data_IF_533881223872
#
_entry.id   IF_533881223872
#
_cell.length_a   1.000
_cell.length_b   1.000
_cell.length_c   1.000
_cell.angle_alpha   90.00
_cell.angle_beta   90.00
_cell.angle_gamma   90.00
#
_symmetry.space_group_name_H-M   'P 1'
#
loop_
_entity.id
_entity.type
_entity.pdbx_description
1 polymer ?
#
# COMPACT_ATOMS: atom_id res chain seq x y z
N UNK A 1 -9.63 -9.57 -90.49
CA UNK A 1 -9.04 -8.16 -91.48
C UNK A 1 -10.48 -6.98 -91.62
N UNK A 2 -9.84 -5.25 -91.57
CA UNK A 2 -10.24 -4.58 -91.32
C UNK A 2 -11.30 -3.70 -90.14
N UNK A 3 -10.55 -3.04 -89.54
CA UNK A 3 -11.32 -1.97 -88.65
C UNK A 3 -11.10 -0.69 -89.65
N UNK A 4 -12.13 0.13 -89.91
CA UNK A 4 -12.18 1.45 -88.97
C UNK A 4 -13.13 2.72 -88.39
N UNK A 5 -12.91 2.77 -87.51
CA UNK A 5 -13.43 4.08 -86.83
C UNK A 5 -14.83 5.07 -86.92
N UNK A 6 -15.45 5.76 -86.14
CA UNK A 6 -15.55 7.43 -86.04
C UNK A 6 -16.04 7.97 -84.48
N UNK A 7 -15.46 8.41 -83.83
CA UNK A 7 -14.94 9.76 -83.97
C UNK A 7 -16.09 10.68 -82.89
N UNK A 8 -15.87 10.77 -81.76
CA UNK A 8 -16.26 12.33 -81.08
C UNK A 8 -17.37 13.12 -80.96
N UNK A 9 -18.10 13.96 -79.89
CA UNK A 9 -17.02 14.45 -79.30
C UNK A 9 -18.77 14.75 -78.07
N UNK A 10 -18.02 14.79 -76.94
CA UNK A 10 -18.33 16.25 -76.09
C UNK A 10 -19.57 16.72 -76.17
N UNK A 11 -20.52 16.12 -74.50
CA UNK A 11 -21.21 17.65 -73.34
C UNK A 11 -21.92 17.04 -72.35
N UNK A 12 -20.99 16.52 -70.88
CA UNK A 12 -20.68 17.94 -70.38
C UNK A 12 -22.01 17.78 -69.45
N UNK A 13 -21.38 17.32 -68.14
CA UNK A 13 -21.88 17.78 -66.77
C UNK A 13 -21.64 17.17 -65.67
N UNK A 14 -20.89 17.87 -64.44
CA UNK A 14 -21.29 17.63 -62.86
C UNK A 14 -20.61 16.81 -62.52
N UNK A 15 -19.39 16.83 -62.03
CA UNK A 15 -18.86 17.09 -60.79
C UNK A 15 -19.61 16.13 -59.60
N UNK A 16 -18.39 14.65 -59.39
CA UNK A 16 -18.84 14.72 -57.86
C UNK A 16 -17.39 13.43 -57.51
N UNK A 17 -16.60 14.73 -56.83
CA UNK A 17 -15.38 14.44 -55.82
C UNK A 17 -16.41 13.20 -54.87
N UNK A 18 -15.90 12.06 -55.42
CA UNK A 18 -15.87 10.84 -53.94
C UNK A 18 -14.70 11.40 -53.28
N UNK A 19 -14.21 11.59 -52.38
CA UNK A 19 -13.38 11.86 -51.52
C UNK A 19 -13.86 10.13 -51.16
N UNK A 20 -12.80 9.37 -51.20
CA UNK A 20 -12.86 8.33 -50.02
C UNK A 20 -12.43 8.32 -48.93
N UNK A 21 -13.79 8.77 -48.12
CA UNK A 21 -13.09 8.75 -46.68
C UNK A 21 -12.35 7.08 -46.08
N UNK A 22 -11.13 7.30 -46.16
CA UNK A 22 -10.14 6.37 -45.47
C UNK A 22 -10.70 6.32 -44.05
N UNK A 23 -11.44 5.30 -43.98
CA UNK A 23 -11.67 4.87 -42.26
C UNK A 23 -10.24 5.24 -41.60
N UNK A 24 -9.68 6.59 -41.07
CA UNK A 24 -9.07 6.43 -39.55
C UNK A 24 -9.51 5.49 -39.20
N UNK A 25 -8.60 4.42 -39.31
CA UNK A 25 -8.56 3.60 -37.68
C UNK A 25 -8.13 4.57 -36.80
N UNK A 26 -9.41 4.50 -35.62
CA UNK A 26 -8.86 4.79 -34.05
C UNK A 26 -8.34 3.60 -33.87
N UNK A 27 -7.35 3.46 -34.21
CA UNK A 27 -6.23 2.50 -33.63
C UNK A 27 -5.70 3.37 -32.17
N UNK A 28 -6.98 3.16 -31.09
CA UNK A 28 -6.29 3.15 -30.33
C UNK A 28 -5.19 2.35 -29.76
N UNK A 29 -3.73 3.04 -29.87
CA UNK A 29 -2.89 2.42 -28.81
C UNK A 29 -3.09 2.25 -27.48
N UNK A 30 -3.77 1.55 -27.25
CA UNK A 30 -3.98 0.96 -26.39
C UNK A 30 -2.34 0.18 -25.57
N UNK A 31 -2.29 1.71 -24.56
CA UNK A 31 -0.94 1.16 -24.21
C UNK A 31 -0.41 0.29 -23.58
N UNK A 32 -0.04 -0.82 -24.44
CA UNK A 32 -0.01 -2.42 -24.21
C UNK A 32 1.64 -2.53 -23.50
N UNK A 33 1.81 -1.62 -23.02
CA UNK A 33 3.38 -1.63 -22.55
C UNK A 33 3.37 -1.35 -20.87
N UNK A 34 2.33 -0.54 -20.50
CA UNK A 34 1.96 -0.09 -18.69
C UNK A 34 1.80 -1.34 -17.86
N UNK A 35 2.81 -1.97 -18.17
CA UNK A 35 3.02 -2.93 -16.78
C UNK A 35 2.66 -3.26 -15.55
N UNK A 36 1.77 -3.34 -14.99
CA UNK A 36 0.93 -2.75 -13.80
C UNK A 36 1.34 -3.74 -12.78
N UNK A 37 1.67 -4.85 -12.79
CA UNK A 37 2.82 -5.31 -11.55
C UNK A 37 4.14 -4.12 -11.37
N UNK A 38 4.91 -3.48 -12.41
CA UNK A 38 5.64 -2.83 -12.01
C UNK A 38 5.54 -1.09 -11.62
N UNK A 39 4.03 -0.79 -11.81
CA UNK A 39 3.82 0.39 -10.81
C UNK A 39 3.36 -0.21 -9.61
N UNK A 40 2.81 -1.06 -9.50
CA UNK A 40 2.15 -1.30 -7.80
C UNK A 40 3.25 -2.06 -7.09
N UNK A 41 4.23 -2.35 -7.51
CA UNK A 41 5.67 -2.60 -6.93
C UNK A 41 6.21 -1.33 -6.45
N UNK A 42 6.45 -0.03 -7.23
CA UNK A 42 6.92 0.95 -7.16
C UNK A 42 6.29 2.12 -6.25
N UNK A 43 4.56 1.95 -6.16
CA UNK A 43 3.77 2.50 -5.14
C UNK A 43 3.81 1.33 -3.78
N UNK A 44 3.66 0.50 -3.90
CA UNK A 44 4.30 -0.62 -2.65
C UNK A 44 5.81 -0.20 -1.76
N UNK A 45 6.52 -0.13 -2.56
CA UNK A 45 8.09 0.62 -2.12
C UNK A 45 7.92 1.90 -1.85
N UNK A 46 7.53 2.65 -2.36
CA UNK A 46 7.18 4.31 -2.06
C UNK A 46 6.50 4.17 -0.78
N UNK A 47 5.12 3.09 -0.20
CA UNK A 47 4.39 3.70 0.84
C UNK A 47 5.60 2.66 1.90
N UNK A 48 5.90 1.34 2.25
CA UNK A 48 6.53 1.15 2.58
C UNK A 48 7.80 1.79 3.17
N UNK A 49 8.49 2.41 2.10
CA UNK A 49 9.46 3.72 2.20
C UNK A 49 9.29 4.82 3.23
N UNK A 50 8.21 5.15 3.44
CA UNK A 50 7.41 6.34 3.81
C UNK A 50 7.14 6.31 5.46
N UNK A 51 7.00 4.77 5.59
CA UNK A 51 7.21 3.94 7.11
C UNK A 51 8.40 3.98 7.58
N UNK A 52 9.05 3.52 6.45
CA UNK A 52 10.60 3.24 7.06
C UNK A 52 11.02 5.04 7.46
N UNK A 53 11.04 5.62 6.66
CA UNK A 53 10.98 7.02 7.05
C UNK A 53 10.18 7.91 8.33
N UNK A 54 9.83 7.19 8.95
CA UNK A 54 8.72 7.84 9.89
C UNK A 54 7.29 9.06 9.43
N UNK A 55 7.50 8.34 7.84
CA UNK A 55 6.76 9.73 7.43
C UNK A 55 4.93 9.16 7.49
N UNK A 56 4.96 9.55 8.26
CA UNK A 56 3.21 9.13 8.52
C UNK A 56 2.24 9.84 7.32
N UNK A 57 2.68 11.04 7.29
CA UNK A 57 1.78 11.87 6.26
C UNK A 57 1.66 11.83 5.01
N UNK A 58 2.81 10.72 4.44
CA UNK A 58 2.96 9.93 3.12
C UNK A 58 2.74 9.09 3.09
N UNK A 59 2.28 8.03 3.84
CA UNK A 59 1.62 6.72 4.41
C UNK A 59 0.05 6.79 4.27
N UNK A 60 -0.53 7.69 5.42
CA UNK A 60 -1.54 8.27 5.19
C UNK A 60 -2.66 8.69 4.05
N UNK A 61 -1.52 9.40 2.81
CA UNK A 61 -2.08 10.19 1.89
C UNK A 61 -1.96 8.59 0.71
N UNK A 62 -1.75 7.56 0.94
CA UNK A 62 -1.40 6.25 0.11
C UNK A 62 -2.37 5.30 0.98
N UNK A 63 -2.91 5.38 1.69
CA UNK A 63 -4.09 4.55 2.65
C UNK A 63 -5.08 4.98 2.38
N UNK A 64 -6.26 3.98 1.71
CA UNK A 64 -7.61 4.27 1.77
C UNK A 64 -7.60 4.69 3.63
N UNK A 65 -8.61 5.44 3.61
CA UNK A 65 -9.46 6.27 4.94
C UNK A 65 -10.25 4.88 6.24
N UNK A 66 -10.84 4.47 5.52
CA UNK A 66 -11.89 3.50 5.88
C UNK A 66 -11.40 2.06 6.36
N UNK A 67 -10.40 2.13 4.96
CA UNK A 67 -9.42 0.60 5.30
C UNK A 67 -8.24 0.42 6.35
N UNK A 68 -8.34 1.48 7.31
CA UNK A 68 -7.45 1.34 8.18
C UNK A 68 -7.65 0.80 9.56
N UNK A 69 -8.76 0.37 9.48
CA UNK A 69 -9.63 -0.43 10.83
C UNK A 69 -8.79 -2.05 10.32
N UNK A 70 -8.78 -2.78 11.49
CA UNK A 70 -8.66 -4.16 10.99
C UNK A 70 -10.02 -4.66 10.97
N UNK A 71 -9.84 -5.75 10.83
CA UNK A 71 -11.46 -6.56 10.83
C UNK A 71 -12.04 -6.99 12.14
N UNK A 72 -11.34 -6.91 12.77
CA UNK A 72 -11.61 -6.98 14.07
C UNK A 72 -11.58 -5.53 15.19
N UNK A 73 -11.93 -4.52 15.14
CA UNK A 73 -11.78 -3.52 15.86
C UNK A 73 -12.16 -3.27 17.29
N UNK A 74 -12.49 -5.01 18.41
CA UNK A 74 -13.49 -4.49 19.16
C UNK A 74 -12.82 -4.28 20.55
N UNK A 75 -11.26 -4.54 20.34
CA UNK A 75 -10.70 -4.35 21.79
C UNK A 75 -9.29 -3.74 21.31
N UNK A 76 -8.40 -3.38 20.72
CA UNK A 76 -7.47 -3.09 19.84
C UNK A 76 -7.36 -1.54 20.19
N UNK A 77 -6.18 -0.70 20.58
CA UNK A 77 -5.72 0.62 20.42
C UNK A 77 -5.01 1.11 18.87
N UNK A 78 -5.44 1.89 18.43
CA UNK A 78 -5.15 2.44 17.68
C UNK A 78 -3.84 3.31 17.69
N UNK A 79 -2.72 2.75 17.29
CA UNK A 79 -1.32 3.41 17.49
C UNK A 79 -0.92 4.27 16.09
N UNK A 80 -1.29 4.21 15.07
CA UNK A 80 -0.80 4.12 13.65
C UNK A 80 -0.04 5.54 13.52
N UNK A 81 -0.66 6.55 14.14
CA UNK A 81 -0.40 8.39 14.62
C UNK A 81 0.57 8.48 15.22
N UNK A 82 1.01 7.14 16.60
CA UNK A 82 2.24 7.30 16.87
C UNK A 82 3.35 7.17 15.84
N UNK A 83 3.34 6.78 14.65
CA UNK A 83 4.87 6.31 14.25
C UNK A 83 5.92 7.43 13.91
N UNK A 84 5.52 8.32 14.12
CA UNK A 84 6.42 9.63 14.35
C UNK A 84 7.09 9.75 15.62
N UNK A 85 6.76 8.97 16.78
CA UNK A 85 7.30 8.58 17.92
C UNK A 85 7.70 7.61 18.02
N UNK A 86 8.37 6.19 17.15
CA UNK A 86 9.27 5.14 17.30
C UNK A 86 10.64 5.63 17.40
N UNK A 87 11.15 4.56 18.13
CA UNK A 87 12.58 5.02 18.04
C UNK A 87 13.19 4.36 17.69
N UNK A 88 13.06 3.37 17.23
CA UNK A 88 13.68 2.12 16.03
C UNK A 88 12.83 2.01 14.81
N UNK A 89 12.51 2.61 13.73
CA UNK A 89 12.06 2.67 12.98
C UNK A 89 12.30 1.00 11.94
N UNK A 90 11.43 0.41 11.41
CA UNK A 90 11.86 -0.85 10.08
C UNK A 90 12.82 -0.65 9.17
N UNK A 91 13.61 -1.29 9.01
CA UNK A 91 15.40 -1.02 8.31
C UNK A 91 15.13 -2.82 7.23
N UNK A 92 15.65 -2.04 6.19
CA UNK A 92 15.83 -3.10 5.03
C UNK A 92 14.68 -3.48 4.79
N UNK A 93 13.82 -2.83 4.46
CA UNK A 93 12.13 -3.96 3.36
C UNK A 93 12.40 -4.18 2.29
N UNK A 94 12.20 -5.51 2.56
CA UNK A 94 11.79 -6.19 1.46
C UNK A 94 10.70 -6.92 0.89
N UNK A 95 10.23 -6.23 -0.31
CA UNK A 95 8.90 -6.32 -0.76
C UNK A 95 8.78 -7.06 -2.10
N UNK A 96 8.12 -8.60 -2.01
CA UNK A 96 7.80 -9.85 -3.09
C UNK A 96 6.74 -9.39 -3.49
N UNK A 97 5.93 -9.23 -4.81
CA UNK A 97 4.88 -9.56 -5.10
C UNK A 97 4.47 -10.79 -5.05
N UNK A 98 3.28 -10.95 -4.76
CA UNK A 98 2.24 -12.49 -4.72
C UNK A 98 1.78 -12.22 -5.77
N UNK A 99 1.27 -11.09 -6.52
CA UNK A 99 0.89 -11.13 -7.98
C UNK A 99 -0.78 -10.44 -7.67
N UNK A 100 -2.11 -10.22 -8.77
CA UNK A 100 -3.13 -9.90 -8.87
C UNK A 100 -3.85 -10.04 -7.45
N UNK A 101 -4.61 -9.91 -6.97
CA UNK A 101 -5.42 -10.20 -5.62
C UNK A 101 -6.99 -10.48 -6.32
N UNK A 102 -7.82 -11.18 -5.82
CA UNK A 102 -9.31 -11.15 -5.99
C UNK A 102 -10.07 -10.53 -6.37
N UNK A 103 -10.20 -8.63 -6.18
CA UNK A 103 -10.80 -7.72 -6.65
C UNK A 103 -10.22 -7.21 -7.74
N UNK A 104 -10.52 -7.25 -9.16
CA UNK A 104 -9.92 -6.37 -10.20
C UNK A 104 -9.24 -4.41 -9.78
N UNK A 105 -8.26 -4.72 -10.03
CA UNK A 105 -7.08 -4.12 -9.95
C UNK A 105 -6.70 -3.63 -8.81
N UNK A 106 -6.72 -5.10 -7.90
CA UNK A 106 -5.77 -4.99 -6.53
C UNK A 106 -4.63 -5.83 -7.22
N UNK A 107 -3.85 -5.68 -6.36
CA UNK A 107 -2.18 -6.28 -6.13
C UNK A 107 -1.62 -6.61 -5.06
N UNK A 108 -0.83 -7.55 -4.25
CA UNK A 108 -0.61 -8.49 -3.01
C UNK A 108 0.55 -8.44 -3.27
N UNK A 109 1.37 -7.51 -2.08
CA UNK A 109 2.60 -7.39 -1.71
C UNK A 109 2.90 -8.19 -0.44
N UNK A 110 4.23 -9.19 -0.07
CA UNK A 110 4.82 -9.58 0.90
C UNK A 110 5.41 -8.71 1.45
N UNK A 111 5.57 -7.84 2.63
CA UNK A 111 7.07 -7.07 3.19
C UNK A 111 7.30 -7.98 4.14
N UNK A 112 8.72 -7.49 4.27
CA UNK A 112 9.85 -8.54 5.36
C UNK A 112 10.51 -6.90 5.33
N UNK A 113 10.81 -7.04 6.74
CA UNK A 113 11.89 -5.93 7.23
C UNK A 113 12.35 -6.30 9.05
N UNK A 114 13.07 -5.37 9.27
CA UNK A 114 13.77 -5.66 10.57
C UNK A 114 13.20 -4.37 11.56
N UNK A 115 13.44 -4.72 12.75
CA UNK A 115 13.15 -3.48 14.08
C UNK A 115 14.26 -4.46 14.76
N UNK A 116 15.42 -3.04 15.02
CA UNK A 116 16.92 -3.46 15.51
C UNK A 116 17.40 -4.99 15.23
N UNK A 117 17.15 -5.61 15.84
CA UNK A 117 17.51 -7.35 15.41
C UNK A 117 16.37 -8.27 15.16
N UNK A 118 15.33 -7.94 15.73
CA UNK A 118 13.87 -8.59 14.84
C UNK A 118 13.83 -8.89 13.98
N UNK A 119 13.35 -9.91 13.15
CA UNK A 119 12.47 -10.17 11.81
C UNK A 119 10.60 -9.42 12.33
N UNK A 120 10.53 -8.85 10.85
CA UNK A 120 9.20 -8.55 10.98
C UNK A 120 8.83 -9.15 9.50
N UNK A 121 7.11 -8.91 9.08
CA UNK A 121 6.49 -8.97 8.39
C UNK A 121 5.03 -8.57 7.96
N UNK A 122 4.56 -8.99 6.66
CA UNK A 122 3.20 -8.33 6.76
C UNK A 122 3.00 -8.57 5.14
N UNK A 123 1.66 -8.39 5.02
CA UNK A 123 1.13 -8.21 3.38
C UNK A 123 0.38 -6.81 3.41
N UNK A 124 0.72 -6.04 2.12
CA UNK A 124 0.10 -4.80 1.85
C UNK A 124 -0.45 -5.49 0.27
N UNK A 125 -2.39 -4.50 0.17
CA UNK A 125 -2.78 -5.03 -0.90
C UNK A 125 -2.93 -3.34 -1.51
N UNK A 126 -2.67 -3.29 -2.37
CA UNK A 126 -2.96 -1.99 -3.45
C UNK A 126 -4.06 -2.14 -4.61
N UNK A 127 -4.72 -1.53 -4.50
CA UNK A 127 -5.82 -1.13 -5.73
C UNK A 127 -5.77 0.35 -6.58
N UNK A 128 -5.85 -0.41 -7.53
CA UNK A 128 -5.87 0.72 -9.05
C UNK A 128 -7.27 1.80 -9.12
N UNK A 129 -7.40 2.71 -9.21
CA UNK A 129 -9.03 3.37 -10.06
C UNK A 129 -8.72 2.53 -11.31
N UNK A 130 -10.07 1.90 -11.76
CA UNK A 130 -10.25 1.40 -13.00
C UNK A 130 -9.93 2.15 -14.29
N UNK A 131 -9.39 3.52 -14.85
CA UNK A 131 -9.45 4.62 -15.49
C UNK A 131 -8.16 5.57 -15.04
N UNK A 132 -7.09 4.81 -14.29
CA UNK A 132 -6.17 5.99 -13.40
C UNK A 132 -4.96 4.77 -14.14
N UNK A 133 -3.56 5.32 -14.74
CA UNK A 133 -2.17 5.22 -15.06
C UNK A 133 -1.78 4.25 -14.50
N UNK A 134 -1.28 2.55 -15.07
CA UNK A 134 -0.71 1.76 -14.03
C UNK A 134 0.73 1.76 -13.73
N UNK A 135 1.35 2.77 -14.40
CA UNK A 135 2.91 3.13 -14.22
C UNK A 135 3.05 4.51 -13.27
N UNK A 136 1.67 4.77 -13.01
CA UNK A 136 2.05 5.78 -11.77
C UNK A 136 1.69 5.15 -10.44
N UNK A 137 2.93 5.82 -9.33
CA UNK A 137 2.58 6.05 -8.15
C UNK A 137 1.24 6.24 -7.32
N UNK A 138 1.14 7.12 -7.89
CA UNK A 138 0.25 8.16 -7.42
C UNK A 138 -1.24 7.50 -7.43
N UNK A 139 -1.71 6.36 -8.82
CA UNK A 139 -2.60 5.88 -9.05
C UNK A 139 -2.98 4.91 -8.53
N UNK A 140 -2.09 4.17 -7.42
CA UNK A 140 -2.60 3.12 -6.67
C UNK A 140 -2.98 3.29 -4.93
N UNK A 141 -3.65 2.87 -4.83
CA UNK A 141 -3.99 3.28 -3.41
C UNK A 141 -3.53 1.88 -2.61
N UNK A 142 -3.66 2.32 -1.15
CA UNK A 142 -3.44 0.85 -0.08
C UNK A 142 -4.84 0.99 0.39
N UNK A 143 -5.54 -0.42 0.34
CA UNK A 143 -6.30 -0.81 1.05
C UNK A 143 -6.27 -2.15 2.31
N UNK A 144 -5.09 -2.63 2.21
CA UNK A 144 -4.80 -3.49 3.40
C UNK A 144 -3.05 -2.78 3.90
N UNK A 145 -3.42 -1.90 4.64
CA UNK A 145 -2.32 -1.36 5.31
C UNK A 145 -1.17 -2.18 5.79
N UNK A 146 0.20 -1.85 5.63
CA UNK A 146 1.06 -2.81 6.85
C UNK A 146 1.18 -2.03 8.56
N UNK A 147 0.04 -2.42 8.73
CA UNK A 147 -0.48 -2.80 9.94
C UNK A 147 -0.47 -4.07 10.70
N UNK A 148 0.22 -4.24 12.06
CA UNK A 148 0.27 -5.03 13.15
C UNK A 148 0.30 -4.71 14.31
N UNK A 149 -0.47 -5.89 14.66
CA UNK A 149 -1.07 -6.02 16.39
C UNK A 149 -0.06 -6.64 17.31
N UNK A 150 -0.13 -6.55 18.77
CA UNK A 150 0.94 -6.61 19.42
C UNK A 150 -0.09 -6.31 21.10
N UNK A 151 0.09 -7.78 21.88
CA UNK A 151 -0.19 -7.20 23.31
C UNK A 151 0.73 -6.85 24.26
N UNK A 152 0.91 -5.35 24.30
CA UNK A 152 1.59 -5.03 25.24
C UNK A 152 1.84 -5.28 26.50
N UNK A 153 3.02 -6.03 27.10
CA UNK A 153 2.87 -6.56 28.47
C UNK A 153 2.60 -5.94 29.97
N UNK A 154 1.69 -5.10 29.56
CA UNK A 154 0.92 -4.09 30.36
C UNK A 154 -0.24 -4.50 31.30
N UNK A 155 0.02 -5.06 32.80
CA UNK A 155 -0.68 -5.22 33.81
C UNK A 155 -1.72 -4.34 34.75
N UNK A 156 -2.64 -3.00 34.60
CA UNK A 156 -2.66 -2.01 35.30
C UNK A 156 -2.03 -1.64 36.58
N UNK A 157 -1.25 -2.79 36.96
CA UNK A 157 -1.15 -3.09 38.40
C UNK A 157 0.35 -2.65 38.77
N UNK A 158 1.58 -3.02 37.31
CA UNK A 158 2.81 -2.51 36.70
C UNK A 158 2.75 -1.19 36.28
N UNK A 159 2.31 -0.60 36.18
CA UNK A 159 2.34 0.40 34.91
C UNK A 159 1.02 1.44 35.24
N UNK A 160 1.09 2.46 35.73
CA UNK A 160 -0.62 3.01 35.95
C UNK A 160 -0.64 4.09 34.49
N UNK A 161 -1.66 3.81 33.79
CA UNK A 161 -1.74 5.21 33.00
C UNK A 161 -0.83 5.49 32.01
N UNK A 162 -0.47 4.28 31.01
CA UNK A 162 0.32 3.87 29.91
C UNK A 162 0.15 4.76 28.47
N UNK A 163 1.18 5.65 27.89
CA UNK A 163 1.20 5.81 26.92
C UNK A 163 2.60 5.52 25.77
N UNK A 164 2.04 5.68 24.14
CA UNK A 164 2.94 5.12 23.14
C UNK A 164 2.79 6.10 22.74
N UNK A 165 3.89 7.37 22.27
CA UNK A 165 3.98 8.61 22.34
C UNK A 165 3.14 9.64 23.04
N UNK A 166 2.20 10.04 22.18
CA UNK A 166 1.13 10.75 22.22
C UNK A 166 -0.24 9.86 22.74
N UNK A 167 -0.08 9.05 22.86
CA UNK A 167 -1.79 8.27 22.73
C UNK A 167 -1.33 7.25 24.12
N UNK A 168 -2.64 7.54 24.63
CA UNK A 168 -2.80 6.55 25.91
C UNK A 168 -3.42 5.66 25.27
N UNK A 169 -3.17 4.87 26.25
CA UNK A 169 -3.68 3.06 26.52
C UNK A 169 -4.55 2.85 27.51
N UNK A 170 -5.53 3.11 27.56
CA UNK A 170 -6.49 2.66 28.69
C UNK A 170 -5.42 1.17 29.69
N UNK A 171 -5.85 1.47 30.35
CA UNK A 171 -5.39 0.49 30.99
C UNK A 171 -6.74 -0.33 31.86
N UNK A 172 -6.75 -1.39 31.49
CA UNK A 172 -8.32 -2.20 31.72
C UNK A 172 -7.64 -3.13 32.55
N UNK A 173 -7.90 -3.46 34.04
CA UNK A 173 -7.07 -4.67 34.83
C UNK A 173 -7.70 -5.95 34.37
N UNK A 174 -8.78 -5.71 33.36
CA UNK A 174 -9.51 -7.06 33.29
C UNK A 174 -9.18 -7.77 31.78
N UNK A 175 -8.65 -6.87 30.64
CA UNK A 175 -8.64 -7.15 29.38
C UNK A 175 -7.04 -6.69 29.26
N UNK A 176 -6.27 -7.31 28.32
CA UNK A 176 -5.17 -7.33 27.76
C UNK A 176 -5.42 -6.34 26.42
N UNK A 177 -4.81 -4.56 26.28
CA UNK A 177 -5.31 -3.73 25.37
C UNK A 177 -4.35 -4.54 24.12
N UNK A 178 -5.24 -5.28 23.56
CA UNK A 178 -3.75 -4.64 22.01
C UNK A 178 -3.63 -3.71 21.88
N UNK A 179 -2.53 -3.47 20.84
CA UNK A 179 -2.37 -1.83 20.42
C UNK A 179 -2.04 -2.67 18.86
N UNK A 180 -2.67 -1.76 17.49
CA UNK A 180 -2.44 -1.83 16.49
C UNK A 180 -2.13 -0.95 15.52
N UNK A 181 -1.30 -1.10 15.11
CA UNK A 181 -0.55 -0.05 14.31
C UNK A 181 0.32 0.03 13.06
N UNK A 182 1.33 0.99 12.64
CA UNK A 182 2.77 0.63 11.87
C UNK A 182 4.21 0.11 12.17
N UNK A 183 4.95 -1.19 12.02
CA UNK A 183 5.57 -1.57 12.48
C UNK A 183 6.77 -0.77 13.08
N UNK A 184 7.15 -0.83 14.48
CA UNK A 184 8.47 0.01 14.67
C UNK A 184 8.77 -0.56 16.39
N UNK A 185 9.85 -0.25 16.79
CA UNK A 185 10.27 -0.21 18.15
C UNK A 185 9.98 1.31 18.45
N UNK A 186 8.51 1.27 19.54
CA UNK A 186 7.74 1.95 20.40
C UNK A 186 7.72 1.70 22.48
N UNK A 187 8.17 2.82 22.96
CA UNK A 187 7.91 3.16 24.13
C UNK A 187 7.02 3.18 24.90
N UNK A 188 6.58 2.10 25.63
CA UNK A 188 5.44 2.66 26.96
C UNK A 188 6.06 3.62 27.58
N UNK A 189 5.08 4.13 27.99
CA UNK A 189 5.72 5.07 29.27
C UNK A 189 4.34 5.26 30.46
N UNK A 190 4.64 5.17 31.51
CA UNK A 190 3.63 5.63 32.66
C UNK A 190 3.53 6.87 32.93
N UNK A 191 2.48 6.89 34.22
CA UNK A 191 2.26 8.15 34.53
C UNK A 191 2.55 8.09 36.26
N UNK A 192 2.87 9.47 36.68
CA UNK A 192 2.94 10.26 36.29
C UNK A 192 4.58 10.49 35.51
N UNK A 193 4.80 11.02 34.67
CA UNK A 193 6.31 11.11 33.84
C UNK A 193 7.05 11.56 34.67
N UNK A 194 8.13 11.02 35.58
CA UNK A 194 8.84 10.97 36.10
C UNK A 194 10.95 10.27 36.54
N UNK A 195 11.55 11.11 36.49
CA UNK A 195 12.90 9.84 36.61
C UNK A 195 13.37 8.75 37.00
N UNK A 196 11.59 7.85 37.50
CA UNK A 196 11.85 6.50 38.02
C UNK A 196 10.47 5.81 37.70
N UNK A 197 9.94 6.26 36.62
CA UNK A 197 8.81 6.35 35.85
C UNK A 197 8.96 4.49 34.75
N UNK A 198 9.06 3.36 34.51
CA UNK A 198 9.21 2.55 33.81
C UNK A 198 8.75 2.76 32.59
N UNK A 199 9.90 2.43 31.73
CA UNK A 199 9.60 2.84 30.12
C UNK A 199 9.64 1.04 30.03
N UNK A 200 8.88 0.25 29.27
CA UNK A 200 8.69 -0.45 28.26
C UNK A 200 9.24 -0.25 26.75
N UNK A 201 10.23 -0.88 26.28
CA UNK A 201 10.15 -1.10 24.87
C UNK A 201 9.48 -2.53 24.48
N UNK A 202 8.68 -2.44 23.16
CA UNK A 202 8.38 -3.57 22.40
C UNK A 202 8.65 -3.09 21.41
N UNK A 203 8.59 -4.21 20.21
CA UNK A 203 8.62 -4.04 18.64
C UNK A 203 7.06 -4.15 18.02
N UNK A 204 6.75 -3.45 17.58
CA UNK A 204 4.98 -4.06 16.88
C UNK A 204 5.57 -4.63 15.76
N UNK A 205 5.26 -5.94 15.17
CA UNK A 205 4.72 -6.77 14.19
C UNK A 205 6.65 -6.86 14.19
N UNK A 206 7.61 -7.38 15.06
CA UNK A 206 8.56 -8.11 14.94
C UNK A 206 8.63 -9.09 16.20
N UNK A 207 8.64 -10.39 15.52
CA UNK A 207 8.88 -11.60 16.37
C UNK A 207 9.86 -12.61 15.72
N UNK A 208 10.77 -13.55 16.58
CA UNK A 208 11.97 -13.92 16.55
C UNK A 208 12.10 -15.50 15.19
N UNK A 209 10.55 -14.97 14.52
CA UNK A 209 10.28 -15.98 13.25
C UNK A 209 9.84 -15.76 12.13
N UNK A 210 10.28 -15.36 11.23
CA UNK A 210 9.62 -15.37 9.76
C UNK A 210 9.17 -16.26 9.68
N UNK A 211 7.65 -16.44 8.89
CA UNK A 211 7.52 -17.25 8.06
C UNK A 211 7.52 -17.55 7.10
N UNK A 212 9.39 -18.42 6.38
CA UNK A 212 9.56 -18.85 5.37
C UNK A 212 8.95 -19.97 4.70
N UNK A 213 7.82 -20.20 4.26
CA UNK A 213 7.62 -21.37 3.33
C UNK A 213 8.72 -21.82 2.78
N UNK A 214 9.15 -23.21 2.98
CA UNK A 214 10.38 -23.81 2.50
C UNK A 214 9.87 -24.62 1.47
N UNK A 215 9.36 -23.55 0.26
CA UNK A 215 9.30 -23.86 -1.11
C UNK A 215 10.08 -23.16 -2.43
N UNK A 216 11.04 -23.46 -2.03
CA UNK A 216 11.49 -22.86 -3.50
C UNK A 216 12.30 -24.21 -4.17
N UNK A 217 12.50 -24.65 -5.71
CA UNK A 217 13.07 -25.47 -6.15
C UNK A 217 14.30 -25.43 -6.38
#
# INVERSE_FOLDING_TARGET
MSRPRAHTRCTGRRAWLLVGCLLAGCSATANRDANPTGGALAAARAYVNAIARLDIRTADKMTARDERVPDSPARGVDITAALPDATDPIIDPWITPLGPGDEAGTYLFNVSYRVKSLTGGGTIVLRRAADADPSKVGSWTVILPLTQSVTPLTNGRTIPGVRIGKIEVADDPETSNDVWGYPGGYRLTGEPAGKDTPTLWFALGADDLPAWNADKP
#
